data_IF_151041173532
#
_entry.id   IF_151041173532
#
_cell.length_a   1.000
_cell.length_b   1.000
_cell.length_c   1.000
_cell.angle_alpha   90.00
_cell.angle_beta   90.00
_cell.angle_gamma   90.00
#
_symmetry.space_group_name_H-M   'P 1'
#
loop_
_entity.id
_entity.type
_entity.pdbx_description
1 polymer ?
#
# COMPACT_ATOMS: atom_id res chain seq x y z
N UNK A 1 -41.38 -15.96 19.50
CA UNK A 1 -40.54 -15.22 20.54
C UNK A 1 -39.43 -15.17 20.35
N UNK A 2 -38.76 -16.56 20.48
CA UNK A 2 -37.22 -16.80 20.46
C UNK A 2 -36.87 -16.78 19.17
N UNK A 3 -37.65 -16.76 18.22
CA UNK A 3 -37.08 -16.67 17.00
C UNK A 3 -36.22 -15.01 16.18
N UNK A 4 -36.74 -14.56 16.99
CA UNK A 4 -36.34 -13.21 17.01
C UNK A 4 -34.64 -13.26 17.15
N UNK A 5 -34.76 -13.71 18.09
CA UNK A 5 -32.98 -13.76 19.14
C UNK A 5 -31.90 -14.23 18.01
N UNK A 6 -32.63 -15.53 17.65
CA UNK A 6 -31.90 -16.24 16.56
C UNK A 6 -31.55 -15.47 15.19
N UNK A 7 -32.50 -14.89 14.61
CA UNK A 7 -32.56 -14.30 13.55
C UNK A 7 -30.91 -13.04 13.37
N UNK A 8 -31.52 -12.17 15.07
CA UNK A 8 -30.40 -10.99 14.87
C UNK A 8 -28.64 -11.79 15.04
N UNK A 9 -28.60 -13.28 15.45
CA UNK A 9 -27.47 -13.66 15.57
C UNK A 9 -26.77 -13.92 14.07
N UNK A 10 -27.67 -14.43 12.84
CA UNK A 10 -27.43 -14.85 11.61
C UNK A 10 -26.84 -13.31 11.36
N UNK A 11 -27.68 -12.53 11.48
CA UNK A 11 -26.78 -11.02 10.67
C UNK A 11 -25.82 -10.22 11.26
N UNK A 12 -25.37 -10.90 12.46
CA UNK A 12 -24.14 -10.58 12.67
C UNK A 12 -22.68 -11.70 11.95
N UNK A 13 -23.21 -12.74 12.02
CA UNK A 13 -22.53 -13.53 11.88
C UNK A 13 -22.53 -12.82 9.41
N UNK A 14 -23.25 -12.49 8.85
CA UNK A 14 -23.38 -12.19 8.01
C UNK A 14 -22.50 -10.65 7.70
N UNK A 15 -22.18 -9.76 8.20
CA UNK A 15 -21.45 -9.07 8.19
C UNK A 15 -20.06 -8.97 8.31
N UNK A 16 -19.68 -9.81 9.27
CA UNK A 16 -18.44 -10.30 9.43
C UNK A 16 -17.62 -10.82 8.21
N UNK A 17 -18.48 -11.82 7.11
CA UNK A 17 -17.81 -12.58 6.01
C UNK A 17 -17.67 -11.66 4.82
N UNK A 18 -18.67 -10.14 5.38
CA UNK A 18 -18.51 -9.40 4.58
C UNK A 18 -17.15 -8.29 4.28
N UNK A 19 -16.96 -8.73 5.56
CA UNK A 19 -15.26 -7.67 6.12
C UNK A 19 -14.37 -8.70 5.00
N UNK A 20 -14.18 -9.86 5.14
CA UNK A 20 -12.56 -11.11 4.57
C UNK A 20 -13.35 -10.69 2.90
N UNK A 21 -14.07 -10.12 2.08
CA UNK A 21 -14.04 -9.69 0.77
C UNK A 21 -13.33 -8.74 0.60
N UNK A 22 -13.23 -7.67 1.28
CA UNK A 22 -12.45 -6.75 1.16
C UNK A 22 -11.28 -6.64 1.05
N UNK A 23 -10.26 -8.10 1.73
CA UNK A 23 -8.68 -8.00 1.69
C UNK A 23 -8.00 -7.86 0.50
N UNK A 24 -8.35 -8.24 -0.67
CA UNK A 24 -7.65 -8.23 -1.89
C UNK A 24 -7.29 -7.00 -2.75
N UNK A 25 -7.41 -5.73 -2.18
CA UNK A 25 -7.29 -4.44 -2.82
C UNK A 25 -6.02 -4.04 -3.28
N UNK A 26 -5.77 -3.38 -4.33
CA UNK A 26 -4.08 -2.98 -4.83
C UNK A 26 -3.92 -2.28 -3.13
N UNK A 27 -2.06 -2.40 -3.70
CA UNK A 27 -1.54 -1.64 -2.52
C UNK A 27 -1.20 -0.53 -3.18
N UNK A 28 -1.26 0.90 -2.50
CA UNK A 28 -0.55 2.48 -2.53
C UNK A 28 0.21 2.73 -1.82
N UNK A 29 1.74 3.23 -2.15
CA UNK A 29 2.37 4.06 -1.34
C UNK A 29 3.29 4.69 -2.11
N UNK A 30 3.30 5.77 -1.65
CA UNK A 30 3.89 7.46 -1.75
C UNK A 30 5.21 7.80 -1.40
N UNK A 31 5.47 8.68 -2.14
CA UNK A 31 7.14 9.04 -2.17
C UNK A 31 7.11 10.35 -2.47
N UNK A 32 8.03 11.25 -1.36
CA UNK A 32 8.22 12.42 -1.41
C UNK A 32 9.25 13.27 -1.27
N UNK A 33 9.83 14.30 -1.74
CA UNK A 33 10.76 14.98 -1.63
C UNK A 33 11.28 14.64 0.28
N UNK A 34 9.68 15.24 0.45
CA UNK A 34 9.58 15.96 2.12
C UNK A 34 9.30 14.97 3.11
N UNK A 35 9.24 13.61 2.52
CA UNK A 35 8.79 12.28 3.49
C UNK A 35 10.31 11.76 3.90
N UNK A 36 9.31 10.43 4.77
CA UNK A 36 10.59 9.81 5.55
C UNK A 36 10.39 8.41 5.62
N UNK A 37 11.57 7.56 5.43
CA UNK A 37 11.90 6.27 5.42
C UNK A 37 11.11 5.68 6.51
N UNK A 38 11.16 6.15 7.57
CA UNK A 38 10.33 6.01 9.10
C UNK A 38 8.93 5.98 9.21
N UNK A 39 8.26 6.40 7.82
CA UNK A 39 6.79 6.35 8.10
C UNK A 39 6.23 5.09 6.76
N UNK A 40 4.83 5.02 7.23
CA UNK A 40 4.53 4.56 6.49
C UNK A 40 4.55 3.68 5.34
N UNK A 41 4.38 5.28 4.69
CA UNK A 41 4.26 5.43 3.03
C UNK A 41 3.21 5.28 2.32
N UNK A 42 2.43 5.30 3.31
CA UNK A 42 0.24 4.49 2.90
C UNK A 42 -0.39 6.01 2.59
N UNK A 43 0.06 7.20 3.13
CA UNK A 43 -0.68 8.31 2.70
C UNK A 43 0.46 9.24 2.37
N UNK A 44 -0.85 10.33 1.59
CA UNK A 44 -0.06 11.32 0.38
C UNK A 44 0.77 12.56 0.52
N UNK A 45 0.32 12.72 2.04
CA UNK A 45 0.91 13.83 2.62
C UNK A 45 1.42 13.29 4.07
N UNK A 46 1.85 14.30 4.55
CA UNK A 46 2.91 14.05 6.16
C UNK A 46 1.34 14.22 6.91
N UNK A 47 1.07 13.46 7.73
CA UNK A 47 0.16 13.95 8.95
C UNK A 47 0.34 15.16 10.03
N UNK A 48 -0.36 15.68 10.56
CA UNK A 48 -0.15 16.79 11.42
C UNK A 48 0.79 16.83 12.27
N UNK A 49 0.92 16.05 13.01
CA UNK A 49 1.96 15.86 13.78
C UNK A 49 3.22 15.08 13.38
N UNK A 50 3.67 15.02 12.30
CA UNK A 50 4.40 14.49 11.45
C UNK A 50 5.11 13.07 11.84
N UNK A 51 4.36 12.09 12.57
CA UNK A 51 4.37 11.08 12.51
C UNK A 51 3.81 9.91 11.98
N UNK A 52 3.71 10.12 10.37
CA UNK A 52 3.18 9.49 9.63
C UNK A 52 3.16 10.30 8.20
N UNK A 53 3.73 9.72 6.77
CA UNK A 53 3.51 9.95 5.76
C UNK A 53 4.02 9.29 4.63
N UNK A 54 4.23 10.01 3.52
CA UNK A 54 4.67 9.51 2.37
C UNK A 54 6.33 9.12 3.03
N UNK A 55 7.02 7.70 2.09
CA UNK A 55 8.39 8.14 2.26
C UNK A 55 8.96 8.94 1.80
N UNK A 56 10.19 8.57 2.08
CA UNK A 56 11.57 9.40 1.55
C UNK A 56 12.02 9.23 0.19
N UNK A 57 12.38 7.94 0.10
CA UNK A 57 13.26 7.33 -1.29
C UNK A 57 12.01 6.30 -1.98
N UNK A 58 12.71 6.16 -3.12
CA UNK A 58 11.78 5.51 -3.70
C UNK A 58 12.55 3.71 -3.50
N UNK A 59 14.05 3.95 -2.92
CA UNK A 59 14.72 2.64 -2.48
C UNK A 59 13.54 2.44 -1.31
N UNK A 60 13.53 3.23 -0.68
CA UNK A 60 12.27 2.40 0.42
C UNK A 60 11.03 1.61 -0.03
N UNK A 61 10.78 2.48 -0.96
CA UNK A 61 9.28 2.12 -1.35
C UNK A 61 9.63 0.54 -1.74
N UNK A 62 10.96 0.78 -2.77
CA UNK A 62 10.65 -1.31 -3.32
C UNK A 62 11.01 -2.17 -2.30
N UNK A 63 11.73 -1.47 -1.11
CA UNK A 63 12.02 -2.19 -0.04
C UNK A 63 10.77 -2.61 0.86
N UNK A 64 9.67 -1.98 0.73
CA UNK A 64 8.72 -2.34 1.39
C UNK A 64 7.66 -3.24 0.75
N UNK A 65 7.59 -2.92 -0.79
CA UNK A 65 7.21 -4.38 -1.89
C UNK A 65 7.69 -5.69 -1.22
N UNK A 66 9.10 -5.14 -1.23
CA UNK A 66 9.88 -6.83 -0.82
C UNK A 66 9.26 -7.49 0.23
N UNK A 67 9.28 -6.90 1.31
CA UNK A 67 8.49 -7.42 2.54
C UNK A 67 7.40 -7.92 2.31
N UNK A 68 6.70 -7.35 1.82
CA UNK A 68 5.05 -7.68 1.73
C UNK A 68 5.08 -8.64 0.76
N UNK A 69 6.15 -9.52 -0.04
CA UNK A 69 5.85 -10.31 -0.78
C UNK A 69 6.91 -11.48 0.27
N UNK A 70 8.23 -11.21 1.09
CA UNK A 70 8.52 -12.00 2.03
C UNK A 70 6.98 -12.60 2.94
N UNK A 71 6.49 -11.62 3.37
CA UNK A 71 5.44 -11.45 4.68
C UNK A 71 4.63 -13.41 3.80
N UNK A 72 4.69 -13.45 2.48
CA UNK A 72 3.84 -14.25 2.07
C UNK A 72 1.93 -13.75 1.20
N UNK A 73 2.25 -12.32 1.02
CA UNK A 73 1.35 -11.61 0.66
C UNK A 73 1.20 -11.27 -0.74
N UNK A 74 -0.07 -12.22 -1.14
CA UNK A 74 -0.33 -11.96 -2.30
C UNK A 74 -0.76 -10.34 -2.70
N UNK A 75 0.10 -10.11 -3.89
CA UNK A 75 -0.61 -8.49 -4.03
C UNK A 75 -1.16 -8.31 -5.33
N UNK A 76 -2.94 -9.01 -5.25
CA UNK A 76 -3.92 -8.83 -5.83
C UNK A 76 -3.68 -7.58 -6.49
N UNK A 77 -4.19 -7.61 -7.34
CA UNK A 77 -4.33 -6.05 -8.22
C UNK A 77 -3.54 -5.20 -8.27
N UNK A 78 -2.28 -5.61 -7.82
CA UNK A 78 -0.80 -4.47 -8.07
C UNK A 78 -0.63 -3.66 -6.95
N UNK A 79 0.53 -3.58 -7.00
CA UNK A 79 1.56 -2.58 -6.22
C UNK A 79 1.67 -1.52 -7.27
N UNK A 80 0.90 0.02 -6.94
CA UNK A 80 1.37 1.56 -7.43
C UNK A 80 2.29 2.10 -6.29
N UNK A 81 3.06 2.85 -6.96
CA UNK A 81 4.25 3.73 -6.39
C UNK A 81 4.03 5.15 -6.55
N UNK A 82 3.15 6.26 -5.91
CA UNK A 82 2.89 7.61 -6.99
C UNK A 82 4.42 8.08 -6.14
N UNK A 83 4.98 8.89 -6.94
CA UNK A 83 5.68 10.08 -6.92
C UNK A 83 5.11 11.19 -6.72
N UNK A 84 5.30 12.41 -5.53
CA UNK A 84 5.07 13.24 -5.02
C UNK A 84 5.66 14.16 -5.72
N UNK A 85 5.59 15.24 -6.32
CA UNK A 85 5.76 16.66 -7.50
C UNK A 85 7.17 16.66 -6.51
N UNK A 86 8.55 17.19 -7.00
CA UNK A 86 9.72 18.05 -6.85
C UNK A 86 10.70 17.21 -7.03
N UNK A 87 12.22 17.45 -6.31
CA UNK A 87 13.40 16.63 -7.29
C UNK A 87 13.54 15.39 -6.21
N UNK A 88 13.60 14.09 -6.55
CA UNK A 88 13.83 12.91 -6.14
C UNK A 88 15.38 12.75 -6.36
N UNK A 89 16.12 12.95 -5.17
CA UNK A 89 17.46 12.83 -5.19
C UNK A 89 18.24 11.51 -4.63
N UNK A 90 18.54 10.73 -5.65
CA UNK A 90 19.14 9.46 -5.65
C UNK A 90 20.91 9.59 -5.23
N UNK A 91 20.72 8.95 -4.04
CA UNK A 91 22.54 8.79 -3.62
C UNK A 91 23.21 7.96 -4.52
N UNK A 92 22.29 6.78 -4.93
CA UNK A 92 22.75 5.51 -4.95
C UNK A 92 22.04 5.26 -6.63
N UNK A 93 22.77 4.57 -7.72
CA UNK A 93 21.54 4.21 -8.32
C UNK A 93 20.32 3.56 -8.15
N UNK A 94 19.15 3.95 -8.35
CA UNK A 94 17.45 2.70 -8.16
C UNK A 94 17.96 1.49 -9.12
N UNK A 95 18.01 0.88 -8.57
CA UNK A 95 18.33 -0.96 -8.74
C UNK A 95 16.70 -1.66 -8.40
N UNK A 96 16.65 -2.56 -10.02
CA UNK A 96 15.02 -2.92 -10.01
C UNK A 96 16.11 -4.06 -10.12
N UNK A 97 15.55 -5.21 -9.60
CA UNK A 97 16.08 -6.60 -10.00
C UNK A 97 14.56 -7.31 -10.52
N UNK A 98 14.77 -8.74 -10.75
CA UNK A 98 13.81 -9.74 -10.82
C UNK A 98 12.17 -9.96 -9.64
N UNK A 99 12.39 -9.97 -8.57
CA UNK A 99 11.74 -9.95 -7.48
C UNK A 99 10.93 -8.56 -7.56
N UNK A 100 11.43 -7.39 -8.04
CA UNK A 100 10.51 -6.16 -7.83
C UNK A 100 9.47 -6.14 -9.39
N UNK A 101 9.59 -7.18 -10.21
CA UNK A 101 8.61 -7.45 -11.14
C UNK A 101 7.37 -7.96 -10.86
N UNK A 102 6.18 -6.92 -11.61
CA UNK A 102 5.09 -7.64 -10.76
C UNK A 102 4.86 -8.72 -11.67
N UNK A 103 3.17 -9.63 -11.77
CA UNK A 103 2.62 -10.28 -12.47
C UNK A 103 1.73 -9.44 -13.24
N UNK A 104 0.86 -10.69 -13.73
CA UNK A 104 0.28 -9.71 -15.10
C UNK A 104 -0.90 -9.93 -14.34
N UNK A 105 -1.24 -10.22 -12.98
CA UNK A 105 -2.28 -10.02 -11.74
C UNK A 105 -2.05 -9.38 -11.11
N UNK A 106 -0.57 -8.87 -10.26
CA UNK A 106 -0.56 -7.94 -9.82
C UNK A 106 0.79 -7.20 -9.97
N UNK A 107 0.58 -6.64 -11.25
CA UNK A 107 1.42 -5.52 -11.82
C UNK A 107 2.06 -4.40 -10.52
N UNK A 108 3.14 -4.01 -10.51
CA UNK A 108 4.26 -2.92 -9.97
C UNK A 108 4.24 -2.03 -10.88
N UNK A 109 3.51 -0.94 -10.49
CA UNK A 109 4.10 0.38 -11.14
C UNK A 109 4.19 1.56 -10.53
N UNK A 110 5.34 2.40 -10.97
CA UNK A 110 5.85 3.60 -10.77
C UNK A 110 5.37 4.39 -11.50
N UNK A 111 4.55 5.56 -10.68
CA UNK A 111 3.85 6.72 -11.50
C UNK A 111 3.98 7.75 -10.44
N UNK A 112 4.02 9.22 -10.94
CA UNK A 112 3.78 10.47 -10.73
C UNK A 112 2.10 10.61 -9.88
N UNK A 113 2.17 11.61 -9.08
CA UNK A 113 0.88 11.24 -8.73
C UNK A 113 0.11 12.20 -8.91
N UNK A 114 -1.00 11.87 -9.50
CA UNK A 114 -1.92 12.80 -9.88
C UNK A 114 -1.94 14.30 -10.55
N UNK A 115 -0.72 14.59 -11.87
CA UNK A 115 -0.93 15.22 -12.34
C UNK A 115 0.74 16.76 -12.21
N UNK A 116 1.87 15.66 -10.98
CA UNK A 116 2.55 16.39 -10.92
C UNK A 116 3.62 15.54 -11.17
#
# INVERSE_FOLDING_TARGET
>A
MLTSIIRNALLATVCILCLHGQAAGPVTFYVSPGGSDAWSGTVSSPNADRTNGPFGSLARARDAIRELRADGKQLQGGVRVLLRGGTHRLEEPFRLSPEDSGTSEGPVVFAAFEGE
#
